data_IF_732194183753
#
_entry.id   IF_732194183753
#
_cell.length_a   1.000
_cell.length_b   1.000
_cell.length_c   1.000
_cell.angle_alpha   90.00
_cell.angle_beta   90.00
_cell.angle_gamma   90.00
#
_symmetry.space_group_name_H-M   'P 1'
#
loop_
_entity.id
_entity.type
_entity.pdbx_description
1 polymer ?
#
# COMPACT_ATOMS: atom_id res chain seq x y z
N UNK A 1 38.18 7.40 -32.88
CA UNK A 1 37.20 8.51 -32.17
C UNK A 1 35.35 7.74 -32.77
N UNK A 2 35.29 7.18 -34.00
CA UNK A 2 33.77 7.28 -33.95
C UNK A 2 33.18 5.93 -33.54
N UNK A 3 33.66 5.16 -32.40
CA UNK A 3 33.34 4.19 -31.67
C UNK A 3 33.16 4.71 -30.47
N UNK A 4 33.08 5.89 -29.92
CA UNK A 4 33.39 6.64 -28.84
C UNK A 4 31.71 7.04 -28.71
N UNK A 5 31.40 8.13 -29.75
CA UNK A 5 30.31 8.61 -29.44
C UNK A 5 29.11 7.59 -30.17
N UNK A 6 28.96 6.18 -30.02
CA UNK A 6 27.87 5.16 -30.31
C UNK A 6 27.79 4.68 -28.76
N UNK A 7 29.01 4.26 -28.07
CA UNK A 7 28.70 3.70 -26.64
C UNK A 7 28.02 5.27 -25.76
N UNK A 8 28.22 6.63 -25.79
CA UNK A 8 27.30 7.88 -25.27
C UNK A 8 26.15 7.67 -25.56
N UNK A 9 26.08 7.57 -27.12
CA UNK A 9 24.79 7.58 -27.31
C UNK A 9 23.78 6.35 -27.04
N UNK A 10 24.29 5.65 -26.73
CA UNK A 10 23.55 4.05 -26.34
C UNK A 10 23.25 4.39 -24.26
N UNK A 11 24.00 4.94 -23.17
CA UNK A 11 24.52 5.40 -22.36
C UNK A 11 22.33 6.26 -21.72
N UNK A 12 21.99 6.84 -22.80
CA UNK A 12 21.05 7.89 -22.23
C UNK A 12 19.91 7.36 -22.28
N UNK A 13 19.44 5.57 -22.91
CA UNK A 13 17.98 5.04 -22.71
C UNK A 13 17.83 4.50 -21.50
N UNK A 14 19.25 4.29 -20.59
CA UNK A 14 18.73 3.47 -19.23
C UNK A 14 18.66 3.95 -17.70
N UNK A 15 17.99 5.29 -17.98
CA UNK A 15 17.47 6.15 -16.49
C UNK A 15 15.67 6.45 -16.84
N UNK A 16 15.17 5.59 -17.69
CA UNK A 16 13.34 5.62 -17.62
C UNK A 16 13.39 5.33 -15.65
N UNK A 17 13.63 6.38 -15.10
CA UNK A 17 12.99 6.94 -13.87
C UNK A 17 11.19 6.93 -13.42
N UNK A 18 10.78 5.40 -12.81
CA UNK A 18 9.82 4.84 -13.37
C UNK A 18 9.38 5.97 -11.85
N UNK A 19 8.09 6.93 -11.95
CA UNK A 19 7.17 7.14 -11.23
C UNK A 19 6.61 6.45 -10.34
N UNK A 20 7.16 6.99 -9.11
CA UNK A 20 6.44 6.59 -7.67
C UNK A 20 5.78 7.11 -7.49
N UNK A 21 4.16 6.47 -6.96
CA UNK A 21 3.05 7.13 -6.35
C UNK A 21 3.24 6.41 -4.84
N UNK A 22 2.60 7.74 -4.03
CA UNK A 22 2.43 7.54 -2.73
C UNK A 22 0.65 6.69 -2.50
N UNK A 23 0.38 5.78 -1.61
CA UNK A 23 -0.83 5.15 -2.06
C UNK A 23 -1.03 4.79 -0.67
N UNK A 24 -2.56 4.97 -0.34
CA UNK A 24 -2.70 3.91 0.90
C UNK A 24 -3.82 2.94 0.97
N UNK A 25 -3.58 1.49 1.77
CA UNK A 25 -4.17 0.17 0.85
C UNK A 25 -4.71 -0.20 2.29
N UNK A 26 -6.10 0.04 2.32
CA UNK A 26 -7.00 -0.70 3.64
C UNK A 26 -7.82 -2.13 2.92
N UNK A 27 -7.32 -2.91 3.81
CA UNK A 27 -8.09 -3.76 3.73
C UNK A 27 -9.41 -3.88 4.67
N UNK A 28 -10.48 -5.02 4.09
CA UNK A 28 -11.81 -5.25 5.14
C UNK A 28 -11.77 -5.06 6.20
N UNK A 29 -12.88 -4.97 6.93
CA UNK A 29 -12.96 -5.44 8.56
C UNK A 29 -12.76 -7.36 8.59
N UNK A 30 -11.94 -7.59 9.89
CA UNK A 30 -12.09 -9.11 9.95
C UNK A 30 -11.00 -10.05 8.57
N UNK A 31 -10.35 -8.76 8.31
CA UNK A 31 -8.99 -9.88 7.22
C UNK A 31 -8.18 -10.24 8.35
N UNK A 32 -7.53 -11.20 8.20
CA UNK A 32 -6.62 -12.36 9.21
C UNK A 32 -5.18 -11.27 9.21
N UNK A 33 -4.83 -11.35 9.92
CA UNK A 33 -3.24 -10.42 9.77
C UNK A 33 -2.15 -11.17 8.74
N UNK A 34 -2.34 -12.70 8.58
CA UNK A 34 -1.40 -12.92 7.68
C UNK A 34 -1.77 -12.82 6.37
N UNK A 35 -2.85 -12.47 6.03
CA UNK A 35 -3.35 -12.02 4.57
C UNK A 35 -2.30 -11.10 4.33
N UNK A 36 -2.88 -9.72 5.18
CA UNK A 36 -2.58 -8.43 5.58
C UNK A 36 -0.31 -8.64 5.24
N UNK A 37 0.24 -9.69 6.10
CA UNK A 37 1.69 -10.09 5.93
C UNK A 37 2.09 -10.11 4.72
N UNK A 38 1.78 -10.84 4.31
CA UNK A 38 1.56 -11.72 3.28
C UNK A 38 1.10 -10.47 1.86
N UNK A 39 -0.09 -9.39 1.47
CA UNK A 39 0.19 -8.37 0.69
C UNK A 39 1.29 -7.53 0.54
N UNK A 40 1.16 -7.33 2.37
CA UNK A 40 2.99 -6.45 2.57
C UNK A 40 4.00 -6.69 1.70
N UNK A 41 4.21 -8.31 1.83
CA UNK A 41 5.03 -8.89 1.56
C UNK A 41 5.38 -9.26 0.02
N UNK A 42 4.01 -8.99 -0.81
CA UNK A 42 4.05 -9.05 -2.15
C UNK A 42 4.40 -7.82 -2.43
N UNK A 43 4.17 -6.46 -1.88
CA UNK A 43 4.41 -5.17 -2.09
C UNK A 43 5.99 -5.06 -2.62
N UNK A 44 6.35 -5.67 -1.24
CA UNK A 44 7.82 -5.03 -0.97
C UNK A 44 8.72 -6.16 -2.14
N UNK A 45 8.41 -7.33 -2.23
CA UNK A 45 9.23 -7.80 -3.34
C UNK A 45 8.28 -7.76 -4.71
N UNK A 46 7.30 -7.68 -4.93
CA UNK A 46 7.12 -6.91 -6.45
C UNK A 46 7.72 -5.49 -6.73
N UNK A 47 7.94 -4.48 -5.83
CA UNK A 47 8.59 -2.87 -6.16
C UNK A 47 9.94 -3.54 -5.52
N UNK A 48 10.47 -4.54 -5.08
CA UNK A 48 11.94 -4.85 -5.11
C UNK A 48 12.47 -5.18 -6.42
N UNK A 49 11.82 -6.01 -7.00
CA UNK A 49 12.11 -6.27 -8.60
C UNK A 49 11.76 -5.00 -10.06
N UNK A 50 11.10 -4.33 -9.44
CA UNK A 50 10.99 -3.21 -10.67
C UNK A 50 11.66 -2.36 -10.70
N UNK A 51 12.48 -2.12 -9.41
CA UNK A 51 12.91 -0.66 -9.40
C UNK A 51 14.20 -1.21 -8.55
N UNK A 52 15.79 -0.36 -8.79
CA UNK A 52 16.88 -0.70 -8.07
C UNK A 52 16.96 -0.03 -6.73
N UNK A 53 15.72 1.55 -6.62
CA UNK A 53 15.17 1.61 -5.18
C UNK A 53 13.49 0.89 -4.80
N UNK A 54 13.52 0.35 -4.36
CA UNK A 54 12.21 -0.57 -4.26
C UNK A 54 11.47 -0.08 -3.38
N UNK A 55 10.33 -0.36 -3.56
CA UNK A 55 8.98 0.20 -2.93
C UNK A 55 8.95 0.06 -1.28
N UNK A 56 8.70 1.12 -0.74
CA UNK A 56 8.85 1.52 0.68
C UNK A 56 7.41 1.25 0.87
N UNK A 57 7.37 0.79 2.53
CA UNK A 57 6.06 1.11 3.04
C UNK A 57 6.67 2.32 4.12
N UNK A 58 5.84 2.93 4.13
CA UNK A 58 6.03 4.15 5.12
C UNK A 58 5.46 4.72 6.42
N UNK A 59 3.80 4.06 6.66
CA UNK A 59 3.41 3.77 7.44
C UNK A 59 2.00 2.65 7.59
N UNK A 60 2.34 2.06 8.80
CA UNK A 60 0.84 1.05 9.32
C UNK A 60 0.01 1.62 9.96
N UNK A 61 -1.24 0.93 9.91
CA UNK A 61 -1.92 1.51 10.71
C UNK A 61 -3.61 0.20 11.19
N UNK A 62 -3.96 0.79 11.93
CA UNK A 62 -5.18 -0.28 12.98
C UNK A 62 -6.31 0.44 13.20
N UNK A 63 -7.56 0.32 12.49
CA UNK A 63 -8.58 1.62 12.76
C UNK A 63 -9.00 0.85 13.52
N UNK A 64 -9.26 0.98 15.21
CA UNK A 64 -10.37 0.76 15.77
C UNK A 64 -11.54 1.36 15.68
N UNK A 65 -12.83 1.10 15.24
CA UNK A 65 -14.15 1.86 15.07
C UNK A 65 -14.56 1.50 16.18
N UNK A 66 -14.67 2.74 17.20
CA UNK A 66 -15.86 2.46 18.38
C UNK A 66 -17.17 2.63 18.87
N UNK A 67 -18.00 1.29 18.09
CA UNK A 67 -19.60 1.38 17.95
C UNK A 67 -19.91 1.05 19.54
N UNK A 68 -20.29 2.58 20.29
CA UNK A 68 -20.46 2.82 21.45
C UNK A 68 -21.87 1.35 22.01
N UNK A 69 -21.84 0.47 22.86
CA UNK A 69 -22.68 -0.21 22.80
C UNK A 69 -23.27 0.62 24.08
N UNK A 70 -24.38 0.53 24.37
CA UNK A 70 -25.52 0.82 24.95
C UNK A 70 -25.55 -0.26 25.71
N UNK A 71 -25.23 0.04 27.04
CA UNK A 71 -24.44 -0.89 28.05
C UNK A 71 -25.54 -1.94 28.71
N UNK A 72 -25.01 -3.46 28.87
CA UNK A 72 -25.58 -4.46 29.59
C UNK A 72 -25.13 -5.44 29.95
N UNK A 73 -23.90 -5.79 28.78
CA UNK A 73 -23.25 -6.81 28.65
C UNK A 73 -21.34 -6.50 28.52
N UNK A 74 -20.82 -7.12 29.51
CA UNK A 74 -18.97 -6.43 29.20
C UNK A 74 -18.57 -7.63 28.58
N UNK A 75 -18.77 -8.57 28.28
CA UNK A 75 -17.88 -9.65 27.62
C UNK A 75 -18.52 -9.35 25.99
N UNK A 76 -19.56 -9.03 25.74
CA UNK A 76 -19.90 -8.16 24.27
C UNK A 76 -18.66 -7.47 23.59
N UNK A 77 -18.12 -6.55 24.76
CA UNK A 77 -17.08 -5.78 24.22
C UNK A 77 -16.16 -6.41 23.32
N UNK A 78 -15.71 -7.01 24.30
CA UNK A 78 -14.06 -7.87 24.00
C UNK A 78 -14.16 -8.40 22.40
N UNK A 79 -15.42 -9.01 21.77
CA UNK A 79 -15.88 -9.35 20.56
C UNK A 79 -16.33 -8.65 19.73
N UNK A 80 -16.39 -7.04 20.05
CA UNK A 80 -17.37 -6.14 19.18
C UNK A 80 -15.29 -5.61 18.82
N UNK A 81 -14.41 -5.75 19.52
CA UNK A 81 -13.44 -4.59 19.76
C UNK A 81 -11.99 -5.71 18.44
N UNK A 82 -12.43 -6.68 18.40
CA UNK A 82 -11.45 -7.71 17.05
C UNK A 82 -11.81 -7.60 15.94
N UNK A 83 -13.86 -7.24 15.99
CA UNK A 83 -14.15 -7.91 14.18
C UNK A 83 -14.57 -6.55 13.71
N UNK A 84 -14.13 -5.55 14.18
CA UNK A 84 -14.56 -4.13 13.58
C UNK A 84 -13.42 -3.56 13.39
N UNK A 85 -11.93 -3.81 13.52
CA UNK A 85 -11.02 -3.38 13.23
C UNK A 85 -10.37 -3.42 11.32
N UNK A 86 -10.30 -2.01 10.47
CA UNK A 86 -9.42 -2.38 9.67
C UNK A 86 -8.21 -2.21 9.51
N UNK A 87 -7.34 -2.53 8.92
CA UNK A 87 -6.37 -2.60 9.29
C UNK A 87 -5.79 -2.19 7.22
N UNK A 88 -4.36 -1.75 7.66
CA UNK A 88 -3.88 -1.33 6.34
C UNK A 88 -2.40 -0.68 6.81
N UNK A 89 -2.22 -0.46 5.72
CA UNK A 89 -0.68 0.69 5.46
C UNK A 89 -0.55 1.37 4.17
N UNK A 90 -0.03 2.72 4.35
CA UNK A 90 0.51 3.26 3.53
C UNK A 90 2.02 2.73 2.66
N UNK A 91 2.27 3.02 1.35
CA UNK A 91 3.60 2.57 0.77
C UNK A 91 3.52 4.05 -0.47
N UNK A 92 4.99 4.02 -1.06
CA UNK A 92 5.52 4.42 -2.51
C UNK A 92 5.52 3.46 -3.27
N UNK A 93 5.07 3.30 -4.41
CA UNK A 93 4.82 2.31 -5.47
C UNK A 93 4.52 2.67 -6.73
N UNK A 94 5.74 2.00 -7.86
CA UNK A 94 5.80 1.91 -8.85
C UNK A 94 4.12 1.97 -9.79
N UNK A 95 3.99 2.83 -10.92
CA UNK A 95 2.73 2.81 -11.37
C UNK A 95 2.36 1.84 -11.92
N UNK A 96 3.35 0.86 -12.13
CA UNK A 96 2.88 -0.58 -13.22
C UNK A 96 2.71 -1.27 -11.78
N UNK A 97 2.53 -1.39 -10.39
CA UNK A 97 2.61 -2.52 -9.68
C UNK A 97 0.95 -2.43 -8.94
N UNK A 98 0.12 -1.73 -8.85
CA UNK A 98 -1.08 -1.08 -8.68
C UNK A 98 -1.69 -1.85 -9.45
N UNK A 99 -1.92 -2.24 -10.57
CA UNK A 99 -2.55 -3.39 -11.55
C UNK A 99 -2.78 -4.55 -10.59
N UNK A 100 -1.45 -5.05 -10.38
CA UNK A 100 -1.17 -6.44 -9.71
C UNK A 100 -2.00 -6.86 -8.57
N UNK A 101 -1.85 -5.62 -7.85
CA UNK A 101 -1.93 -5.62 -6.37
C UNK A 101 -3.54 -5.90 -6.12
N UNK A 102 -4.54 -5.53 -6.89
CA UNK A 102 -6.25 -5.80 -6.93
C UNK A 102 -6.46 -6.73 -7.78
N UNK A 103 -5.52 -7.23 -8.24
CA UNK A 103 -5.62 -8.92 -9.01
C UNK A 103 -5.17 -10.05 -7.81
N UNK A 104 -4.14 -9.93 -6.61
CA UNK A 104 -3.87 -10.99 -5.98
C UNK A 104 -4.83 -11.34 -4.50
N UNK A 105 -5.44 -10.44 -4.17
CA UNK A 105 -6.74 -10.66 -3.13
C UNK A 105 -7.48 -10.52 -3.47
N UNK A 106 -8.08 -11.45 -4.14
CA UNK A 106 -9.69 -12.27 -3.88
C UNK A 106 -10.82 -12.28 -3.47
N UNK A 107 -10.51 -13.15 -2.22
CA UNK A 107 -10.90 -12.62 -0.60
C UNK A 107 -11.39 -11.64 0.65
N UNK A 108 -10.08 -10.94 0.43
CA UNK A 108 -10.41 -10.16 1.05
C UNK A 108 -9.67 -8.64 0.10
N UNK A 109 -10.62 -8.40 -0.92
CA UNK A 109 -9.63 -7.26 -1.51
C UNK A 109 -9.63 -5.67 -1.34
N UNK A 110 -8.12 -5.41 -0.82
CA UNK A 110 -7.75 -4.08 -0.42
C UNK A 110 -8.32 -3.00 -1.13
N UNK A 111 -9.13 -1.89 -0.40
CA UNK A 111 -9.18 -0.51 -1.69
C UNK A 111 -7.65 0.27 -1.56
N UNK A 112 -7.05 0.85 -2.38
CA UNK A 112 -6.17 1.25 -2.87
C UNK A 112 -6.28 2.78 -3.32
N UNK A 113 -5.84 3.75 -2.59
CA UNK A 113 -6.25 5.17 -3.09
C UNK A 113 -4.94 5.37 -2.84
N UNK A 114 -4.51 7.04 -4.23
CA UNK A 114 -4.12 7.74 -3.65
C UNK A 114 -3.78 8.70 -2.67
N UNK A 115 -2.15 8.65 -1.97
CA UNK A 115 -2.22 9.55 -0.89
C UNK A 115 -2.48 11.23 -1.73
N UNK A 116 -3.13 11.53 -0.70
CA UNK A 116 -3.49 13.50 -0.89
C UNK A 116 -3.05 14.43 0.18
N UNK A 117 -2.03 15.69 -0.44
CA UNK A 117 -1.88 16.52 0.83
C UNK A 117 -3.28 17.75 1.18
N UNK A 118 -3.95 17.35 1.85
CA UNK A 118 -5.24 18.41 2.65
C UNK A 118 -4.62 19.73 3.06
N UNK A 119 -5.18 20.58 2.44
CA UNK A 119 -4.55 21.91 2.89
C UNK A 119 -5.40 23.10 3.81
N UNK A 120 -5.29 23.36 4.86
CA UNK A 120 -6.36 24.17 5.44
C UNK A 120 -6.77 25.24 5.28
N UNK A 121 -6.79 26.12 4.04
CA UNK A 121 -7.02 27.36 3.71
C UNK A 121 -7.96 27.05 2.42
N UNK A 122 -9.43 27.10 3.26
CA UNK A 122 -10.18 27.18 2.82
C UNK A 122 -10.82 28.68 2.38
N UNK A 123 -10.86 29.06 1.02
CA UNK A 123 -10.87 30.24 0.29
C UNK A 123 -12.26 29.77 -0.67
#
# INVERSE_FOLDING_TARGET
MKLLFVLLGFLSLALATQSLKSVIITFPKGTPSKNIDEAKASIVKSVLDALPSGGVITHEYHLIKYDSPIISNLWKIYWIQTNSASSGFAAEVPTNTLETLSAESSEYKPTIEADQVVSANGN
#
